data_IF_899046266368
#
_entry.id   IF_899046266368
#
_cell.length_a   1.000
_cell.length_b   1.000
_cell.length_c   1.000
_cell.angle_alpha   90.00
_cell.angle_beta   90.00
_cell.angle_gamma   90.00
#
_symmetry.space_group_name_H-M   'P 1'
#
loop_
_entity.id
_entity.type
_entity.pdbx_description
1 polymer ?
#
# COMPACT_ATOMS: atom_id res chain seq x y z
N UNK A 1 -65.23 38.84 -18.22
CA UNK A 1 -64.48 37.50 -16.68
C UNK A 1 -64.03 36.74 -17.49
N UNK A 2 -63.55 35.89 -18.99
CA UNK A 2 -62.59 34.96 -19.06
C UNK A 2 -61.20 35.55 -19.10
N UNK A 3 -60.76 36.89 -19.41
CA UNK A 3 -59.26 37.19 -19.29
C UNK A 3 -59.04 37.53 -17.92
N UNK A 4 -59.61 37.88 -16.52
CA UNK A 4 -59.15 38.27 -15.49
C UNK A 4 -59.12 36.33 -14.67
N UNK A 5 -59.09 35.50 -15.35
CA UNK A 5 -59.30 33.99 -14.40
C UNK A 5 -57.72 33.26 -15.16
N UNK A 6 -57.83 34.01 -16.72
CA UNK A 6 -56.31 33.97 -17.15
C UNK A 6 -55.02 34.48 -16.60
N UNK A 7 -54.89 35.77 -16.15
CA UNK A 7 -54.23 36.66 -15.38
C UNK A 7 -53.96 36.17 -14.16
N UNK A 8 -55.33 35.59 -13.02
CA UNK A 8 -55.08 34.94 -11.59
C UNK A 8 -54.60 33.89 -12.00
N UNK A 9 -54.38 32.91 -13.13
CA UNK A 9 -53.59 31.40 -12.96
C UNK A 9 -52.48 31.99 -13.39
N UNK A 10 -51.82 32.79 -14.17
CA UNK A 10 -50.47 33.49 -14.65
C UNK A 10 -49.75 33.60 -12.95
N UNK A 11 -50.35 34.90 -12.70
CA UNK A 11 -50.11 35.06 -10.65
C UNK A 11 -49.68 33.88 -10.23
N UNK A 12 -50.61 32.78 -10.37
CA UNK A 12 -50.02 31.83 -9.37
C UNK A 12 -49.37 31.40 -10.04
N UNK A 13 -49.09 30.88 -11.36
CA UNK A 13 -47.78 29.36 -11.55
C UNK A 13 -46.45 30.88 -11.52
N UNK A 14 -46.44 32.08 -11.64
CA UNK A 14 -45.18 32.76 -11.52
C UNK A 14 -45.05 32.27 -9.96
N UNK A 15 -46.05 32.72 -9.21
CA UNK A 15 -45.79 32.96 -7.84
C UNK A 15 -45.13 31.37 -7.05
N UNK A 16 -45.72 30.36 -7.83
CA UNK A 16 -45.45 29.04 -7.31
C UNK A 16 -43.67 28.83 -8.24
N UNK A 17 -43.36 29.35 -9.13
CA UNK A 17 -41.95 29.56 -10.03
C UNK A 17 -41.06 30.15 -8.69
N UNK A 18 -41.07 30.92 -8.52
CA UNK A 18 -40.65 31.91 -7.51
C UNK A 18 -40.46 31.30 -5.84
N UNK A 19 -41.39 30.09 -5.66
CA UNK A 19 -41.34 29.48 -4.28
C UNK A 19 -40.76 28.44 -4.45
N UNK A 20 -40.21 27.96 -5.62
CA UNK A 20 -39.86 27.11 -6.00
C UNK A 20 -38.08 27.25 -5.84
N UNK A 21 -37.88 28.25 -6.65
CA UNK A 21 -36.57 29.09 -7.03
C UNK A 21 -35.47 28.72 -5.30
N UNK A 22 -35.61 29.38 -4.51
CA UNK A 22 -34.79 29.15 -3.59
C UNK A 22 -34.87 27.72 -2.91
N UNK A 23 -35.78 27.03 -2.53
CA UNK A 23 -35.57 25.56 -2.34
C UNK A 23 -34.24 24.65 -3.88
N UNK A 24 -34.23 25.31 -4.65
CA UNK A 24 -33.63 24.60 -6.01
C UNK A 24 -32.05 25.37 -6.24
N UNK A 25 -31.89 26.74 -5.67
CA UNK A 25 -30.88 27.06 -5.46
C UNK A 25 -30.04 26.84 -3.71
N UNK A 26 -30.97 26.38 -2.79
CA UNK A 26 -30.55 25.90 -1.76
C UNK A 26 -30.14 24.29 -1.66
N UNK A 27 -30.76 23.70 -2.70
CA UNK A 27 -30.38 22.18 -3.22
C UNK A 27 -29.21 22.15 -4.18
N UNK A 28 -28.95 22.85 -5.49
CA UNK A 28 -27.96 23.11 -6.18
C UNK A 28 -26.32 23.61 -5.24
N UNK A 29 -26.96 24.51 -4.19
CA UNK A 29 -25.55 24.88 -3.06
C UNK A 29 -25.50 23.84 -1.71
N UNK A 30 -26.25 22.86 -1.63
CA UNK A 30 -25.78 22.03 -0.97
C UNK A 30 -25.30 21.05 -1.96
N UNK A 31 -25.89 20.49 -2.86
CA UNK A 31 -24.84 19.57 -3.78
C UNK A 31 -23.85 19.67 -4.23
N UNK A 32 -23.05 21.29 -4.13
CA UNK A 32 -21.83 22.00 -4.99
C UNK A 32 -21.43 21.21 -3.45
N UNK A 33 -21.59 21.83 -2.37
CA UNK A 33 -20.67 21.67 -1.58
C UNK A 33 -20.52 19.97 -0.43
N UNK A 34 -21.57 19.48 -0.71
CA UNK A 34 -21.15 17.86 -1.01
C UNK A 34 -19.98 17.68 -1.46
N UNK A 35 -20.37 17.80 -3.08
CA UNK A 35 -19.05 17.36 -4.00
C UNK A 35 -17.47 17.86 -3.70
N UNK A 36 -17.84 19.52 -3.50
CA UNK A 36 -16.52 19.76 -2.62
C UNK A 36 -15.79 19.33 -1.58
N UNK A 37 -16.79 18.84 -0.34
CA UNK A 37 -16.61 17.79 1.06
C UNK A 37 -16.10 16.29 0.72
N UNK A 38 -16.47 15.86 -0.34
CA UNK A 38 -16.25 14.85 -0.80
C UNK A 38 -15.07 14.47 -1.41
N UNK A 39 -14.36 15.57 -2.73
CA UNK A 39 -13.22 15.85 -2.93
C UNK A 39 -12.42 15.89 -2.10
N UNK A 40 -12.35 16.76 -0.84
CA UNK A 40 -11.51 16.94 0.04
C UNK A 40 -11.48 15.92 0.89
N UNK A 41 -12.47 15.22 1.03
CA UNK A 41 -12.09 14.04 2.20
C UNK A 41 -11.53 12.58 1.28
N UNK A 42 -11.79 12.46 0.22
CA UNK A 42 -10.85 11.38 -0.98
C UNK A 42 -9.52 11.74 -0.80
N UNK A 43 -9.39 12.95 -1.73
CA UNK A 43 -8.17 13.78 -1.53
C UNK A 43 -7.36 13.20 -0.26
N UNK A 44 -7.92 13.67 0.95
CA UNK A 44 -6.97 13.48 1.68
C UNK A 44 -6.71 12.06 2.20
N UNK A 45 -7.93 10.85 2.17
CA UNK A 45 -7.46 9.69 1.68
C UNK A 45 -6.41 9.47 1.12
N UNK A 46 -6.42 9.85 -0.05
CA UNK A 46 -5.06 9.71 -1.19
C UNK A 46 -4.16 9.72 -0.55
N UNK A 47 -4.07 11.03 -0.03
CA UNK A 47 -2.80 11.59 0.49
C UNK A 47 -2.22 10.72 1.87
N UNK A 48 -2.82 10.02 2.72
CA UNK A 48 -2.53 8.98 3.36
C UNK A 48 -1.27 8.30 3.16
N UNK A 49 -2.32 7.91 2.36
CA UNK A 49 -1.62 6.61 1.22
C UNK A 49 -0.66 6.48 -0.32
N UNK A 50 -0.51 7.91 -0.30
CA UNK A 50 0.25 8.20 -1.55
C UNK A 50 1.63 7.23 -2.15
N UNK A 51 2.60 7.42 -1.00
CA UNK A 51 3.81 6.82 -1.58
C UNK A 51 3.06 5.21 -1.21
N UNK A 52 2.24 4.42 -0.46
CA UNK A 52 1.88 3.12 -0.38
C UNK A 52 1.12 2.57 -1.46
N UNK A 53 0.07 3.62 -2.34
CA UNK A 53 -0.26 3.25 -3.72
C UNK A 53 0.68 2.26 -4.50
N UNK A 54 1.86 3.44 -4.39
CA UNK A 54 3.12 3.05 -5.82
C UNK A 54 3.98 1.52 -4.86
N UNK A 55 3.94 1.33 -3.93
CA UNK A 55 4.95 0.14 -3.26
C UNK A 55 4.28 -0.90 -2.52
N UNK A 56 2.75 -0.93 -2.47
CA UNK A 56 2.17 -1.94 -1.46
C UNK A 56 1.01 -1.94 -2.15
N UNK A 57 -0.02 -0.98 -2.38
CA UNK A 57 -1.76 -1.77 -3.14
C UNK A 57 -1.04 -2.08 -4.56
N UNK A 58 -0.50 -1.49 -5.57
CA UNK A 58 -0.12 -2.01 -7.09
C UNK A 58 0.05 -2.95 -6.91
N UNK A 59 1.79 -3.56 -6.27
CA UNK A 59 2.30 -4.40 -6.29
C UNK A 59 1.98 -5.93 -5.84
N UNK A 60 1.27 -5.66 -4.44
CA UNK A 60 0.29 -6.52 -3.90
C UNK A 60 -0.67 -6.98 -4.44
N UNK A 61 -1.09 -6.03 -5.59
CA UNK A 61 -2.53 -6.66 -6.30
C UNK A 61 -1.73 -7.57 -7.54
N UNK A 62 -0.96 -6.88 -7.99
CA UNK A 62 -0.17 -7.36 -8.93
C UNK A 62 0.45 -9.19 -8.80
N UNK A 63 0.94 -9.39 -7.10
CA UNK A 63 1.52 -10.46 -7.20
C UNK A 63 0.15 -11.34 -6.01
N UNK A 64 -0.74 -10.95 -5.87
CA UNK A 64 -2.41 -11.96 -5.84
C UNK A 64 -2.20 -12.52 -7.17
N UNK A 65 -2.89 -11.53 -8.12
CA UNK A 65 -3.08 -12.18 -9.03
C UNK A 65 -2.22 -12.93 -10.11
N UNK A 66 -0.76 -12.74 -9.85
CA UNK A 66 0.22 -13.34 -10.79
C UNK A 66 0.30 -14.53 -10.38
N UNK A 67 0.79 -14.90 -8.95
CA UNK A 67 0.45 -16.03 -8.01
C UNK A 67 -0.33 -16.55 -8.26
N UNK A 68 -1.85 -16.26 -8.44
CA UNK A 68 -3.26 -17.08 -8.60
C UNK A 68 -2.98 -17.85 -9.99
N UNK A 69 -2.91 -16.59 -10.88
CA UNK A 69 -2.48 -17.79 -12.34
C UNK A 69 -1.08 -18.37 -12.57
N UNK A 70 -0.48 -18.40 -11.39
CA UNK A 70 0.62 -19.73 -11.77
C UNK A 70 0.64 -21.15 -11.49
N UNK A 71 -1.01 -21.06 -11.08
CA UNK A 71 -1.59 -22.47 -10.85
C UNK A 71 -0.53 -23.68 -10.24
N UNK A 72 -0.89 -24.93 -11.06
CA UNK A 72 -0.06 -26.10 -10.59
C UNK A 72 1.75 -25.45 -9.95
N UNK A 73 1.98 -24.42 -10.38
CA UNK A 73 4.02 -24.05 -9.99
C UNK A 73 3.58 -23.76 -8.39
N UNK A 74 2.82 -23.30 -8.01
CA UNK A 74 2.12 -23.00 -6.47
C UNK A 74 1.31 -24.19 -5.90
N UNK A 75 0.80 -25.24 -6.94
CA UNK A 75 -0.37 -26.46 -6.24
C UNK A 75 -1.87 -25.18 -5.81
N UNK A 76 -1.82 -24.48 -6.89
CA UNK A 76 -3.23 -23.86 -6.97
C UNK A 76 -4.30 -24.28 -8.11
N UNK A 77 -5.13 -24.01 -8.03
CA UNK A 77 -6.17 -25.09 -8.89
C UNK A 77 -5.94 -23.84 -10.13
N UNK A 78 -6.14 -24.45 -11.61
CA UNK A 78 -5.76 -23.35 -12.42
C UNK A 78 -7.68 -23.04 -12.89
N UNK A 79 -7.17 -21.69 -12.58
CA UNK A 79 -8.55 -20.83 -13.23
C UNK A 79 -8.29 -19.82 -14.32
N UNK A 80 -9.08 -19.44 -15.04
CA UNK A 80 -8.94 -18.58 -15.94
C UNK A 80 -8.46 -17.19 -15.48
N UNK A 81 -8.06 -16.81 -16.94
CA UNK A 81 -7.50 -15.12 -16.94
C UNK A 81 -8.51 -14.27 -16.06
N UNK A 82 -9.55 -14.47 -16.82
CA UNK A 82 -11.15 -13.88 -16.58
C UNK A 82 -11.63 -13.89 -15.36
N UNK A 83 -11.72 -14.94 -14.77
CA UNK A 83 -12.20 -15.36 -13.42
C UNK A 83 -11.41 -14.52 -12.62
N UNK A 84 -10.07 -14.29 -12.91
CA UNK A 84 -8.86 -13.80 -11.71
C UNK A 84 -8.63 -12.60 -12.18
N UNK A 85 -8.98 -12.00 -13.06
CA UNK A 85 -9.08 -10.66 -13.26
C UNK A 85 -10.60 -10.00 -12.95
N UNK A 86 -11.42 -10.40 -12.42
CA UNK A 86 -12.94 -9.77 -11.96
C UNK A 86 -12.65 -10.23 -10.67
N UNK A 87 -11.30 -10.23 -9.82
CA UNK A 87 -10.92 -9.81 -8.64
C UNK A 87 -10.38 -8.69 -8.09
N UNK A 88 -9.62 -8.51 -9.06
CA UNK A 88 -8.67 -7.16 -9.11
C UNK A 88 -9.24 -5.85 -8.42
N UNK A 89 -10.75 -5.54 -8.69
CA UNK A 89 -11.52 -4.57 -7.61
C UNK A 89 -11.59 -5.08 -6.16
N UNK A 90 -12.11 -6.30 -5.95
CA UNK A 90 -11.80 -6.88 -4.68
C UNK A 90 -10.51 -6.66 -3.81
N UNK A 91 -9.87 -7.13 -4.59
CA UNK A 91 -8.08 -7.12 -3.88
C UNK A 91 -7.65 -6.18 -3.90
N UNK A 92 -7.78 -5.18 -5.04
CA UNK A 92 -7.04 -3.94 -4.42
C UNK A 92 -7.84 -2.83 -4.09
N UNK A 93 -8.99 -2.99 -3.17
CA UNK A 93 -10.00 -1.97 -2.61
C UNK A 93 -9.79 -2.89 -1.01
N UNK A 94 -9.17 -3.72 -1.24
CA UNK A 94 -9.36 -4.89 0.53
C UNK A 94 -7.72 -4.15 0.85
N UNK A 95 -6.48 -4.06 -0.17
CA UNK A 95 -5.66 -4.08 0.31
C UNK A 95 -5.05 -2.24 0.25
N UNK A 96 -6.21 -1.84 -0.10
CA UNK A 96 -6.09 -0.10 -0.19
C UNK A 96 -6.70 0.52 1.39
N UNK A 97 -7.79 -0.63 1.73
CA UNK A 97 -8.16 -0.05 2.86
C UNK A 97 -7.69 -0.58 4.31
N UNK A 98 -6.96 -2.02 4.33
CA UNK A 98 -5.74 -1.86 5.09
C UNK A 98 -4.81 -1.07 5.82
N UNK A 99 -3.97 -0.66 4.12
CA UNK A 99 -3.06 0.40 3.94
C UNK A 99 -3.22 1.58 4.30
N UNK A 100 -4.51 1.93 4.37
CA UNK A 100 -5.14 3.18 4.95
C UNK A 100 -4.98 3.20 6.85
N UNK A 101 -5.49 1.99 7.01
CA UNK A 101 -5.59 1.66 8.02
C UNK A 101 -4.20 1.52 8.83
N UNK A 102 -3.19 1.19 8.48
CA UNK A 102 -1.43 1.33 8.33
C UNK A 102 -1.81 2.66 8.99
N UNK A 103 -1.26 3.59 7.58
CA UNK A 103 -0.65 5.21 7.11
C UNK A 103 -1.05 5.69 7.97
N UNK A 104 -2.89 5.72 8.53
CA UNK A 104 -3.84 6.58 9.46
C UNK A 104 -2.74 6.30 11.33
N UNK A 105 -2.78 5.29 11.47
CA UNK A 105 -2.33 4.22 12.75
C UNK A 105 -0.82 4.97 12.59
N UNK A 106 0.10 5.02 11.74
CA UNK A 106 1.27 5.32 11.45
C UNK A 106 1.24 6.76 11.45
N UNK A 107 0.66 7.47 10.92
CA UNK A 107 0.87 8.85 10.77
C UNK A 107 0.33 9.82 11.82
N UNK A 108 -0.30 9.26 12.94
CA UNK A 108 -0.92 10.59 13.89
C UNK A 108 -0.75 10.79 15.01
N UNK A 109 0.66 10.04 15.75
CA UNK A 109 1.32 10.43 16.77
C UNK A 109 2.02 11.93 16.71
N UNK A 110 2.41 12.33 17.72
CA UNK A 110 3.33 14.00 17.24
C UNK A 110 4.72 13.30 16.76
N UNK A 111 5.00 12.93 17.45
CA UNK A 111 6.32 12.46 16.72
C UNK A 111 6.69 12.20 15.23
N UNK A 112 5.97 11.06 15.13
CA UNK A 112 5.12 10.70 13.69
C UNK A 112 5.20 12.55 12.76
N UNK A 113 4.21 13.28 13.22
CA UNK A 113 4.22 14.26 13.05
C UNK A 113 5.49 14.91 12.44
N UNK A 114 6.24 15.29 13.50
CA UNK A 114 7.92 15.98 13.51
C UNK A 114 8.26 15.50 12.80
N UNK A 115 8.57 14.27 12.59
CA UNK A 115 9.27 13.35 11.43
C UNK A 115 8.74 13.22 9.88
N UNK A 116 7.41 13.17 9.60
CA UNK A 116 6.44 13.21 8.17
C UNK A 116 6.92 15.11 7.95
N UNK A 117 6.77 16.14 9.18
CA UNK A 117 6.95 17.33 8.54
C UNK A 117 8.34 17.62 8.27
N UNK A 118 9.83 16.68 8.14
CA UNK A 118 10.39 16.99 7.62
C UNK A 118 10.50 15.97 6.22
N UNK A 119 10.63 15.15 6.43
CA UNK A 119 10.40 13.95 5.28
C UNK A 119 9.23 14.32 4.20
N UNK A 120 8.12 14.62 4.38
CA UNK A 120 6.77 14.24 3.71
C UNK A 120 5.48 15.36 3.84
N UNK A 121 6.10 16.66 3.93
CA UNK A 121 5.39 17.49 4.83
C UNK A 121 3.76 17.67 3.99
N UNK A 122 3.44 16.98 2.66
CA UNK A 122 2.24 17.01 1.73
C UNK A 122 1.19 16.05 2.76
N UNK A 123 1.76 14.96 3.87
CA UNK A 123 0.58 14.57 4.69
C UNK A 123 -0.53 15.08 4.84
N UNK A 124 -1.03 14.15 5.36
CA UNK A 124 -2.76 14.87 5.75
C UNK A 124 -2.33 15.83 6.79
N UNK A 125 -2.03 15.35 8.14
CA UNK A 125 -1.75 15.90 9.44
C UNK A 125 -0.58 16.71 9.21
N UNK A 126 0.85 16.51 8.93
CA UNK A 126 1.31 17.69 8.39
C UNK A 126 1.17 19.05 7.94
N UNK A 127 0.46 19.02 6.98
CA UNK A 127 0.07 19.65 5.92
C UNK A 127 -1.38 20.64 6.41
N UNK A 128 -1.79 20.32 7.54
CA UNK A 128 -2.72 20.99 8.32
C UNK A 128 -4.08 20.40 7.67
N UNK A 129 -4.15 19.35 6.55
CA UNK A 129 -5.16 19.19 6.37
C UNK A 129 -6.59 18.50 7.35
N UNK A 130 -6.13 17.52 8.19
CA UNK A 130 -6.36 16.75 9.51
C UNK A 130 -5.97 16.86 10.65
N UNK A 131 -6.48 17.14 11.51
CA UNK A 131 -6.03 16.93 13.17
C UNK A 131 -5.75 15.13 13.20
N UNK A 132 -4.85 15.02 14.34
CA UNK A 132 -4.50 13.58 14.89
C UNK A 132 -5.58 13.10 15.58
N UNK A 133 -6.67 13.90 16.24
CA UNK A 133 -8.00 13.53 16.85
C UNK A 133 -8.88 13.14 15.91
N UNK A 134 -8.51 13.90 14.55
CA UNK A 134 -9.68 13.22 13.54
C UNK A 134 -8.99 11.94 12.99
N UNK A 135 -8.03 11.79 13.00
CA UNK A 135 -7.09 10.71 12.00
C UNK A 135 -7.57 9.65 13.22
N UNK A 136 -7.66 9.72 14.80
CA UNK A 136 -8.04 8.46 15.72
C UNK A 136 -9.75 7.86 15.55
N UNK A 137 -10.72 9.00 14.76
CA UNK A 137 -12.01 8.88 14.75
C UNK A 137 -11.39 8.04 13.00
N UNK A 138 -11.22 8.30 12.44
CA UNK A 138 -10.94 7.74 10.62
C UNK A 138 -10.12 6.40 11.21
N UNK A 139 -9.19 6.13 12.30
CA UNK A 139 -9.05 4.97 12.64
C UNK A 139 -9.55 3.99 13.05
N UNK A 140 -10.46 4.25 13.81
CA UNK A 140 -11.63 3.35 14.16
C UNK A 140 -12.49 2.70 13.28
N UNK A 141 -12.94 4.11 12.20
CA UNK A 141 -14.23 3.98 11.34
C UNK A 141 -13.28 2.42 10.04
N UNK A 142 -12.02 2.79 9.63
CA UNK A 142 -11.08 2.02 8.82
C UNK A 142 -10.96 0.29 9.74
N UNK A 143 -11.16 0.58 11.00
CA UNK A 143 -10.72 -0.93 11.52
C UNK A 143 -12.58 -1.62 11.30
N UNK A 144 -13.24 -0.84 11.88
CA UNK A 144 -14.91 -1.47 11.58
C UNK A 144 -14.77 -1.97 10.17
N UNK A 145 -14.77 -1.03 9.01
CA UNK A 145 -14.61 -1.31 7.62
C UNK A 145 -13.97 -2.64 7.32
N UNK A 146 -12.47 -2.23 7.40
CA UNK A 146 -11.86 -3.13 7.25
C UNK A 146 -12.21 -5.24 7.83
N UNK A 147 -12.72 -5.13 9.12
CA UNK A 147 -13.11 -6.44 9.73
C UNK A 147 -14.19 -6.68 8.82
N UNK A 148 -15.44 -5.80 8.73
CA UNK A 148 -16.03 -6.41 7.48
C UNK A 148 -15.92 -6.58 6.10
N UNK A 149 -14.92 -5.84 5.41
CA UNK A 149 -14.53 -6.43 4.56
C UNK A 149 -13.93 -7.64 4.57
N UNK A 150 -12.84 -7.77 5.24
CA UNK A 150 -12.35 -9.24 5.53
C UNK A 150 -12.98 -10.27 6.14
N UNK A 151 -13.63 -10.19 6.69
CA UNK A 151 -14.90 -10.85 7.15
C UNK A 151 -15.91 -11.54 5.61
N UNK A 152 -16.22 -10.38 4.60
CA UNK A 152 -17.27 -11.13 3.80
C UNK A 152 -15.85 -11.68 2.78
N UNK A 153 -14.74 -11.44 2.69
CA UNK A 153 -13.75 -11.60 1.76
C UNK A 153 -13.00 -13.36 2.41
N UNK A 154 -14.02 -13.45 3.39
CA UNK A 154 -12.68 -14.81 3.83
C UNK A 154 -11.59 -14.85 4.10
N UNK A 155 -10.92 -13.81 4.62
CA UNK A 155 -9.85 -13.44 4.78
C UNK A 155 -9.62 -12.48 6.45
N UNK A 156 -10.58 -12.99 7.34
CA UNK A 156 -10.81 -12.23 8.43
C UNK A 156 -9.72 -12.90 9.51
N UNK A 157 -8.99 -14.23 9.50
CA UNK A 157 -7.60 -14.50 10.11
C UNK A 157 -6.27 -13.74 9.95
N UNK A 158 -6.40 -13.34 8.30
CA UNK A 158 -5.11 -12.84 8.44
C UNK A 158 -5.37 -11.56 8.79
N UNK A 159 -6.19 -10.91 8.66
CA UNK A 159 -6.81 -9.64 9.17
C UNK A 159 -6.29 -9.04 10.59
N UNK A 160 -7.15 -10.33 11.62
CA UNK A 160 -7.07 -10.46 12.61
C UNK A 160 -5.26 -10.32 13.45
N UNK A 161 -4.21 -11.42 12.63
CA UNK A 161 -2.74 -11.15 12.84
C UNK A 161 -2.53 -9.98 12.24
N UNK A 162 -3.09 -9.22 11.27
CA UNK A 162 -2.52 -8.20 10.94
C UNK A 162 -2.48 -6.98 12.20
N UNK A 163 -3.76 -6.71 12.87
CA UNK A 163 -4.19 -5.87 13.89
C UNK A 163 -3.54 -6.20 14.85
N UNK A 164 -3.22 -7.10 15.31
CA UNK A 164 -2.00 -7.35 16.49
C UNK A 164 -0.65 -6.94 16.02
N UNK A 165 -0.20 -7.13 14.79
CA UNK A 165 1.08 -6.60 13.93
C UNK A 165 0.91 -5.27 14.83
N UNK A 166 0.11 -4.88 13.32
CA UNK A 166 0.55 -3.23 13.61
C UNK A 166 -0.07 -2.44 14.73
N UNK A 167 -0.83 -3.42 15.84
CA UNK A 167 -0.82 -2.28 16.97
C UNK A 167 0.19 -2.62 17.70
N UNK A 168 0.96 -3.73 17.59
CA UNK A 168 1.88 -4.00 18.24
C UNK A 168 3.63 -3.26 18.01
N UNK A 169 3.04 -2.83 16.51
CA UNK A 169 4.48 -1.65 15.88
C UNK A 169 4.20 -0.33 15.91
N UNK A 170 3.34 0.22 16.01
CA UNK A 170 3.14 1.76 16.07
C UNK A 170 2.44 1.90 17.68
N UNK A 171 1.85 1.29 18.20
CA UNK A 171 1.33 1.75 19.26
C UNK A 171 1.81 0.98 21.05
N UNK A 172 2.96 0.14 20.43
CA UNK A 172 3.40 -0.89 21.74
C UNK A 172 4.75 -0.47 21.18
N UNK A 173 5.29 0.43 20.39
CA UNK A 173 6.59 0.96 20.17
C UNK A 173 7.67 -0.37 19.25
N UNK A 174 7.21 -1.08 18.83
CA UNK A 174 7.48 -2.53 18.38
C UNK A 174 8.64 -1.48 16.82
N UNK A 175 7.58 -0.62 16.17
CA UNK A 175 8.90 0.12 14.92
C UNK A 175 9.93 0.90 15.35
N UNK A 176 9.93 1.65 16.62
CA UNK A 176 10.77 2.07 17.65
C UNK A 176 12.20 1.24 18.01
N UNK A 177 12.10 -0.02 18.11
CA UNK A 177 12.92 -0.63 18.74
C UNK A 177 14.16 -0.91 18.93
N UNK A 178 14.32 -1.50 17.59
CA UNK A 178 15.42 -1.46 16.64
C UNK A 178 15.69 -1.44 15.30
N UNK A 179 16.19 -0.98 14.15
CA UNK A 179 16.25 -1.56 12.71
C UNK A 179 15.90 -2.24 12.61
N UNK A 180 16.02 -3.52 13.25
CA UNK A 180 16.51 -4.63 12.24
C UNK A 180 15.02 -5.55 12.86
N UNK A 181 14.02 -5.07 14.06
CA UNK A 181 12.64 -5.49 14.58
C UNK A 181 11.76 -4.79 13.93
N UNK A 182 12.07 -3.28 13.72
CA UNK A 182 11.16 -2.70 12.34
C UNK A 182 11.12 -3.51 11.28
N UNK A 183 11.60 -4.04 10.64
CA UNK A 183 12.17 -4.54 9.15
C UNK A 183 11.39 -5.92 9.35
N UNK A 184 11.58 -6.74 10.51
CA UNK A 184 10.79 -7.91 10.47
C UNK A 184 9.26 -8.11 11.54
N UNK A 185 8.98 -6.50 11.72
CA UNK A 185 7.56 -6.44 11.60
C UNK A 185 7.00 -5.40 10.08
N UNK A 186 7.88 -5.17 9.32
CA UNK A 186 7.52 -4.79 8.00
C UNK A 186 7.26 -5.97 7.14
N UNK A 187 7.99 -6.96 7.47
CA UNK A 187 8.07 -8.26 6.43
C UNK A 187 7.17 -9.26 6.80
N UNK A 188 6.85 -8.98 8.36
CA UNK A 188 5.18 -9.55 8.65
C UNK A 188 4.14 -8.79 8.21
N UNK A 189 3.84 -7.64 8.20
CA UNK A 189 2.96 -6.84 7.88
C UNK A 189 2.68 -6.89 6.42
N UNK A 190 3.24 -6.74 5.67
CA UNK A 190 3.12 -6.84 4.31
C UNK A 190 2.94 -8.91 4.36
N UNK A 191 3.92 -9.68 4.82
CA UNK A 191 2.85 -10.74 4.54
C UNK A 191 1.63 -10.90 4.59
N UNK A 192 0.97 -10.23 5.82
CA UNK A 192 -0.32 -10.32 5.50
C UNK A 192 -1.54 -9.47 4.37
N UNK A 193 -0.23 -8.69 3.93
CA UNK A 193 -0.82 -8.32 2.71
C UNK A 193 -0.91 -8.89 1.43
N UNK A 194 -0.21 -9.92 1.30
CA UNK A 194 0.20 -10.14 0.34
C UNK A 194 -0.09 -11.62 -0.13
N UNK A 195 -0.62 -12.24 1.32
CA UNK A 195 -1.02 -13.35 1.94
C UNK A 195 -2.77 -13.15 1.77
N UNK A 196 -3.30 -12.29 1.86
CA UNK A 196 -4.47 -11.43 1.94
C UNK A 196 -4.58 -11.07 0.58
N UNK A 197 -4.01 -10.64 -0.24
CA UNK A 197 -4.34 -10.14 -1.73
C UNK A 197 -4.49 -11.70 -2.49
N UNK A 198 -3.74 -12.99 -2.59
CA UNK A 198 -3.66 -13.74 -2.80
C UNK A 198 -4.57 -14.86 -2.45
N UNK A 199 -5.09 -14.92 -1.14
CA UNK A 199 -6.47 -15.82 -0.63
C UNK A 199 -7.42 -15.09 -1.44
N UNK A 200 -7.57 -13.45 -1.53
CA UNK A 200 -9.05 -12.70 -2.57
C UNK A 200 -8.71 -13.19 -3.65
N UNK A 201 -7.67 -13.58 -4.26
CA UNK A 201 -7.46 -13.37 -5.64
C UNK A 201 -7.39 -15.06 -6.63
N UNK A 202 -7.35 -15.81 -5.66
CA UNK A 202 -7.67 -17.32 -5.50
C UNK A 202 -9.35 -17.61 -5.82
N UNK A 203 -10.14 -16.90 -4.35
CA UNK A 203 -11.34 -17.06 -4.55
C UNK A 203 -11.28 -17.68 -3.24
N UNK A 204 -12.43 -17.06 -2.44
CA UNK A 204 -13.23 -17.67 -1.30
C UNK A 204 -13.32 -18.99 -0.80
N UNK A 205 -13.41 -20.13 -1.95
CA UNK A 205 -13.24 -21.54 -1.86
C UNK A 205 -12.14 -22.47 -1.89
N UNK A 206 -11.19 -21.70 -1.70
CA UNK A 206 -9.49 -22.02 -1.99
C UNK A 206 -8.91 -21.86 -0.99
N UNK A 207 -8.61 -22.81 -0.32
CA UNK A 207 -7.20 -22.36 0.50
C UNK A 207 -5.76 -22.14 -0.31
N UNK A 208 -5.07 -21.43 0.33
CA UNK A 208 -3.52 -21.34 0.00
C UNK A 208 -2.85 -22.84 0.41
N UNK A 209 -2.08 -23.37 -0.60
CA UNK A 209 -1.31 -24.57 -0.45
C UNK A 209 -0.08 -24.03 0.47
N UNK A 210 0.95 -25.16 0.73
CA UNK A 210 2.03 -25.12 1.37
C UNK A 210 2.88 -24.00 0.32
N UNK A 211 2.88 -24.51 -0.83
CA UNK A 211 4.00 -23.95 -1.74
C UNK A 211 3.67 -22.55 -2.07
N UNK A 212 2.34 -21.81 -1.81
CA UNK A 212 1.49 -20.30 -2.02
C UNK A 212 2.31 -19.80 -0.91
N UNK A 213 1.57 -20.18 0.30
CA UNK A 213 2.12 -19.91 1.60
C UNK A 213 4.30 -19.82 1.84
N UNK A 214 4.68 -20.86 1.13
CA UNK A 214 5.89 -20.42 0.92
C UNK A 214 6.68 -19.39 0.14
N UNK A 215 6.18 -19.39 -0.75
CA UNK A 215 6.56 -18.44 -1.62
C UNK A 215 6.30 -16.68 -1.21
N UNK A 216 4.83 -16.82 -0.64
CA UNK A 216 4.58 -15.49 -0.04
C UNK A 216 5.18 -15.36 1.11
N UNK A 217 6.09 -15.82 1.93
CA UNK A 217 6.54 -15.79 3.02
C UNK A 217 8.06 -15.39 2.33
N UNK A 218 8.82 -16.01 1.25
CA UNK A 218 9.91 -15.35 0.86
C UNK A 218 9.51 -14.38 0.57
N UNK A 219 8.66 -13.86 -0.57
CA UNK A 219 8.62 -12.27 -0.83
C UNK A 219 8.35 -11.79 0.24
N UNK A 220 7.60 -12.01 1.03
CA UNK A 220 7.27 -10.60 1.75
C UNK A 220 7.19 -10.37 3.41
N UNK A 221 7.90 -11.72 3.50
CA UNK A 221 8.95 -11.93 4.70
C UNK A 221 10.57 -11.79 4.36
N UNK A 222 10.91 -12.77 3.81
CA UNK A 222 12.37 -12.89 3.48
C UNK A 222 13.12 -11.47 2.80
N UNK A 223 12.35 -11.59 1.76
CA UNK A 223 13.19 -10.30 0.94
C UNK A 223 13.06 -8.98 1.27
N UNK A 224 11.36 -8.80 1.70
CA UNK A 224 11.06 -7.36 2.24
C UNK A 224 11.70 -6.89 3.43
N UNK A 225 11.73 -7.61 4.56
CA UNK A 225 12.51 -7.61 5.83
C UNK A 225 14.17 -7.52 5.69
N UNK A 226 14.49 -8.20 4.57
CA UNK A 226 16.15 -8.05 4.32
C UNK A 226 16.21 -6.61 3.61
N UNK A 227 15.49 -5.97 2.96
CA UNK A 227 15.41 -4.99 1.89
C UNK A 227 14.54 -4.09 1.80
N UNK A 228 13.81 -3.73 2.73
CA UNK A 228 13.02 -2.45 3.53
C UNK A 228 13.56 -1.23 3.98
N UNK A 229 15.15 -1.67 4.26
CA UNK A 229 15.89 -0.54 4.95
C UNK A 229 16.20 0.50 3.53
N UNK A 230 16.15 0.01 2.25
CA UNK A 230 15.81 1.11 0.77
C UNK A 230 15.56 2.20 1.18
N UNK A 231 14.28 2.19 1.69
CA UNK A 231 13.74 3.28 1.83
C UNK A 231 14.15 4.16 2.56
N UNK A 232 14.72 3.97 3.92
CA UNK A 232 14.87 4.64 5.14
C UNK A 232 16.33 5.69 4.64
N UNK A 233 17.03 5.19 3.51
CA UNK A 233 17.68 6.28 3.17
C UNK A 233 17.28 8.24 2.65
N UNK A 234 15.96 7.92 2.29
CA UNK A 234 14.98 9.22 2.17
C UNK A 234 14.54 9.47 2.95
N UNK A 235 13.78 9.08 4.18
CA UNK A 235 13.74 9.66 5.28
C UNK A 235 14.84 9.69 6.40
N UNK A 236 15.80 9.70 6.28
CA UNK A 236 16.93 9.50 7.23
C UNK A 236 16.89 11.06 7.96
N UNK A 237 16.60 12.48 7.40
CA UNK A 237 16.66 13.23 7.90
C UNK A 237 15.21 13.56 8.99
N UNK A 238 13.89 12.90 8.72
CA UNK A 238 13.29 12.88 9.70
C UNK A 238 13.35 11.83 11.12
N UNK A 239 13.92 10.73 10.33
CA UNK A 239 14.54 9.66 11.55
C UNK A 239 15.18 10.54 12.34
N UNK A 240 16.79 10.98 11.75
CA UNK A 240 17.34 11.92 12.86
C UNK A 240 16.29 12.46 13.76
N UNK A 241 15.73 13.55 13.37
CA UNK A 241 15.04 14.47 13.93
C UNK A 241 14.08 13.87 15.07
N UNK A 242 13.23 12.70 14.90
CA UNK A 242 12.30 12.35 15.85
C UNK A 242 13.51 11.38 16.73
N UNK A 243 14.79 11.01 16.48
CA UNK A 243 15.68 10.27 17.07
C UNK A 243 15.20 8.52 16.92
N UNK A 244 14.68 8.47 15.87
CA UNK A 244 13.94 6.78 15.25
C UNK A 244 15.25 5.86 14.84
N UNK A 245 15.29 4.78 15.62
CA UNK A 245 15.83 3.79 15.72
C UNK A 245 15.26 3.09 13.90
N UNK A 246 16.36 3.20 13.20
CA UNK A 246 16.59 2.29 11.89
C UNK A 246 17.49 1.36 11.22
N UNK A 247 17.65 0.89 10.53
CA UNK A 247 18.50 0.11 10.14
C UNK A 247 19.98 1.45 9.57
N UNK A 248 19.78 2.55 8.58
CA UNK A 248 20.03 3.18 8.08
C UNK A 248 20.81 4.15 9.74
N UNK A 249 20.09 4.62 10.48
CA UNK A 249 20.55 5.23 11.87
C UNK A 249 21.16 5.00 12.86
N UNK A 250 21.35 3.17 12.67
CA UNK A 250 21.89 2.55 13.83
C UNK A 250 23.09 2.35 13.27
N UNK A 251 23.45 1.48 11.91
CA UNK A 251 24.31 1.10 11.00
C UNK A 251 24.99 2.40 10.55
N UNK A 252 24.68 3.16 10.48
CA UNK A 252 25.23 4.49 9.32
C UNK A 252 24.98 3.98 8.30
N UNK A 253 24.94 4.64 7.37
CA UNK A 253 24.93 4.44 5.37
C UNK A 253 25.55 3.98 5.04
N UNK A 254 26.99 3.63 4.70
CA UNK A 254 27.52 3.07 4.43
C UNK A 254 27.49 1.62 4.64
N UNK A 255 27.19 1.37 5.61
CA UNK A 255 27.09 -0.13 5.91
C UNK A 255 25.36 -0.63 6.05
N UNK A 256 24.70 0.20 6.09
CA UNK A 256 23.08 0.03 5.28
C UNK A 256 23.14 -0.36 3.92
N UNK A 257 24.54 0.10 3.17
CA UNK A 257 24.32 0.29 1.55
C UNK A 257 24.71 -1.64 1.39
N UNK A 258 26.09 -1.21 2.17
CA UNK A 258 26.08 -3.05 1.87
C UNK A 258 25.30 -4.36 2.38
N UNK A 259 23.65 -3.77 3.40
CA UNK A 259 23.31 -4.87 3.29
C UNK A 259 22.51 -4.71 2.39
N UNK A 260 22.25 -3.79 1.55
CA UNK A 260 21.22 -3.32 0.28
C UNK A 260 22.01 -4.06 -0.68
N UNK A 261 23.47 -4.18 -1.04
CA UNK A 261 24.10 -4.96 -2.06
C UNK A 261 24.32 -6.29 -1.64
N UNK A 262 24.58 -6.81 -0.68
CA UNK A 262 23.81 -8.50 -0.85
C UNK A 262 22.80 -8.55 -0.70
N UNK A 263 21.89 -8.19 0.12
CA UNK A 263 20.46 -9.08 0.37
C UNK A 263 19.86 -8.67 -1.23
N UNK A 264 19.91 -7.78 -2.42
CA UNK A 264 19.59 -7.20 -3.24
C UNK A 264 20.24 -8.17 -4.54
N UNK A 265 21.19 -8.64 -4.61
CA UNK A 265 22.18 -9.56 -5.40
C UNK A 265 21.60 -10.97 -4.99
N UNK A 266 21.91 -11.79 -3.46
CA UNK A 266 21.66 -12.64 -3.56
C UNK A 266 20.05 -12.79 -3.92
N UNK A 267 18.58 -12.30 -3.86
CA UNK A 267 17.53 -12.71 -4.14
C UNK A 267 17.34 -12.31 -5.28
N UNK A 268 17.84 -11.68 -6.37
CA UNK A 268 17.90 -11.09 -7.53
C UNK A 268 18.40 -12.83 -8.57
N UNK A 269 18.73 -13.76 -8.02
CA UNK A 269 19.15 -14.79 -8.48
C UNK A 269 19.09 -16.03 -8.35
N UNK A 270 19.02 -16.03 -5.69
CA UNK A 270 18.34 -16.96 -5.57
C UNK A 270 17.18 -17.25 -5.70
N UNK A 271 15.62 -16.41 -5.77
CA UNK A 271 14.48 -16.70 -6.49
C UNK A 271 14.72 -17.30 -7.70
N UNK A 272 14.91 -16.66 -8.93
CA UNK A 272 14.77 -17.42 -9.96
C UNK A 272 15.13 -18.85 -10.09
N UNK A 273 16.10 -18.95 -10.01
CA UNK A 273 17.51 -20.55 -10.27
C UNK A 273 17.67 -21.10 -8.93
N UNK A 274 17.64 -20.31 -8.04
CA UNK A 274 17.17 -21.68 -6.41
C UNK A 274 15.75 -21.78 -6.13
N UNK A 275 15.22 -21.01 -5.92
CA UNK A 275 13.86 -21.69 -5.24
C UNK A 275 13.18 -22.31 -6.67
N UNK A 276 13.08 -21.58 -7.53
CA UNK A 276 11.71 -22.11 -8.43
C UNK A 276 12.92 -23.18 -9.67
N UNK A 277 14.17 -22.95 -9.34
CA UNK A 277 14.81 -23.98 -10.26
C UNK A 277 14.43 -24.00 -12.06
N UNK A 278 14.56 -22.83 -12.28
CA UNK A 278 14.67 -21.92 -13.74
C UNK A 278 15.54 -21.87 -13.83
N UNK A 279 15.45 -21.37 -15.14
CA UNK A 279 16.57 -20.83 -16.50
C UNK A 279 16.56 -19.55 -16.71
N UNK A 280 17.87 -19.02 -16.96
CA UNK A 280 18.05 -17.35 -17.23
C UNK A 280 17.09 -16.67 -17.29
N UNK A 281 15.90 -17.26 -17.80
CA UNK A 281 14.76 -16.39 -18.37
C UNK A 281 13.88 -16.06 -17.61
N UNK A 282 14.17 -16.58 -16.54
CA UNK A 282 12.82 -16.49 -14.96
C UNK A 282 13.74 -15.36 -14.27
N UNK A 283 15.20 -15.30 -14.42
CA UNK A 283 15.82 -14.32 -13.53
C UNK A 283 15.94 -12.84 -14.31
N UNK A 284 15.15 -12.67 -15.77
CA UNK A 284 15.75 -11.20 -16.11
C UNK A 284 15.20 -10.57 -15.57
N UNK A 285 13.45 -10.24 -14.83
CA UNK A 285 13.23 -9.26 -14.30
C UNK A 285 13.93 -8.72 -13.31
N UNK A 286 14.07 -9.76 -11.80
CA UNK A 286 15.00 -9.35 -10.87
C UNK A 286 16.08 -8.71 -10.90
N UNK A 287 16.99 -9.70 -11.95
CA UNK A 287 18.38 -8.98 -12.55
C UNK A 287 18.26 -8.23 -12.88
N UNK A 288 17.22 -7.49 -13.91
CA UNK A 288 17.63 -6.43 -14.40
C UNK A 288 17.11 -4.98 -13.54
N UNK A 289 16.34 -4.92 -12.70
CA UNK A 289 15.83 -4.51 -11.87
C UNK A 289 16.59 -4.32 -10.81
N UNK A 290 17.21 -5.18 -10.49
CA UNK A 290 18.08 -5.20 -9.15
C UNK A 290 19.50 -4.56 -9.69
N UNK A 291 20.10 -5.24 -10.96
CA UNK A 291 21.14 -4.52 -11.43
C UNK A 291 20.95 -2.96 -11.89
N UNK A 292 19.83 -2.32 -11.79
CA UNK A 292 19.39 -1.33 -12.22
C UNK A 292 19.65 -0.33 -10.28
N UNK A 293 19.15 -0.61 -9.70
CA UNK A 293 19.04 -0.89 -7.93
C UNK A 293 20.37 -0.51 -7.85
N UNK A 294 21.34 -1.88 -7.59
CA UNK A 294 22.89 -2.02 -7.10
C UNK A 294 23.62 -0.81 -7.77
N UNK A 295 23.33 -0.51 -9.50
CA UNK A 295 23.95 0.61 -9.74
C UNK A 295 23.69 2.10 -9.00
N UNK A 296 22.66 2.49 -8.80
CA UNK A 296 21.60 3.52 -8.18
C UNK A 296 22.17 3.66 -6.94
N UNK A 297 22.64 2.15 -5.84
CA UNK A 297 23.16 2.52 -4.80
C UNK A 297 24.56 2.39 -4.55
N UNK A 298 25.59 2.20 -5.90
CA UNK A 298 26.40 2.48 -6.11
C UNK A 298 27.23 4.00 -6.36
N UNK A 299 26.49 4.94 -6.93
CA UNK A 299 26.48 6.22 -6.83
C UNK A 299 25.96 6.86 -5.69
N UNK A 300 25.45 5.82 -5.20
CA UNK A 300 24.78 6.97 -3.83
C UNK A 300 25.79 6.35 -2.60
N UNK A 301 26.26 5.79 -2.75
CA UNK A 301 27.35 5.34 -1.78
C UNK A 301 28.75 6.20 -2.29
N UNK A 302 28.89 6.85 -3.11
CA UNK A 302 29.92 7.65 -3.55
C UNK A 302 29.60 9.01 -3.39
N UNK A 303 28.40 9.62 -3.38
CA UNK A 303 28.15 11.22 -3.67
C UNK A 303 26.97 10.89 -3.36
N UNK A 304 26.54 10.35 -1.64
CA UNK A 304 24.76 10.23 -1.40
C UNK A 304 24.43 11.55 -1.15
N UNK A 305 22.84 11.75 -1.63
CA UNK A 305 22.01 12.62 -1.87
C UNK A 305 20.93 12.45 -2.02
N UNK A 306 20.04 13.57 -1.21
CA UNK A 306 18.33 12.84 -1.70
C UNK A 306 17.92 12.83 -2.62
N UNK A 307 18.54 12.80 -4.10
CA UNK A 307 17.72 12.64 -5.29
C UNK A 307 18.27 11.17 -5.65
N UNK A 308 19.16 10.56 -5.02
CA UNK A 308 19.68 9.54 -5.80
C UNK A 308 18.71 8.70 -4.34
N UNK A 309 18.72 8.83 -3.27
CA UNK A 309 17.72 8.08 -1.92
C UNK A 309 16.42 8.04 -2.23
N UNK A 310 15.65 9.11 -2.99
CA UNK A 310 14.43 8.96 -3.23
C UNK A 310 13.95 7.60 -4.63
N UNK A 311 15.64 7.82 -5.55
CA UNK A 311 15.43 6.91 -7.02
C UNK A 311 15.61 5.69 -6.36
N UNK A 312 16.65 5.43 -5.13
CA UNK A 312 16.51 4.20 -4.97
C UNK A 312 15.52 3.51 -4.28
N UNK A 313 14.72 4.27 -4.03
CA UNK A 313 13.37 3.76 -2.89
C UNK A 313 12.31 3.16 -4.25
N UNK A 314 12.28 4.17 -5.57
CA UNK A 314 11.44 3.70 -6.41
C UNK A 314 12.24 2.97 -7.02
N UNK A 315 13.23 2.15 -7.59
CA UNK A 315 13.56 1.42 -8.67
C UNK A 315 13.51 -0.03 -7.72
N UNK A 316 14.04 0.37 -6.41
CA UNK A 316 13.18 -0.82 -5.21
C UNK A 316 11.65 -1.31 -5.13
N UNK A 317 10.95 -0.41 -5.30
CA UNK A 317 9.56 -0.78 -5.35
C UNK A 317 9.23 -1.56 -7.02
N UNK A 318 10.17 -1.23 -8.14
CA UNK A 318 10.21 -1.52 -9.49
C UNK A 318 10.61 -3.33 -9.67
N UNK A 319 11.88 -3.25 -8.43
CA UNK A 319 12.54 -4.53 -8.03
C UNK A 319 11.85 -5.20 -7.31
N UNK A 320 11.19 -5.40 -6.24
CA UNK A 320 10.03 -5.96 -5.69
C UNK A 320 8.80 -6.68 -6.92
N UNK A 321 8.22 -5.11 -7.35
CA UNK A 321 7.52 -5.81 -8.84
C UNK A 321 7.90 -7.01 -9.25
N UNK A 322 9.06 -6.60 -9.87
CA UNK A 322 9.88 -7.48 -10.56
C UNK A 322 9.68 -9.23 -10.25
N UNK A 323 9.46 -9.42 -9.12
CA UNK A 323 9.48 -10.81 -8.37
C UNK A 323 7.79 -11.58 -8.98
N UNK A 324 6.88 -10.50 -8.65
CA UNK A 324 5.33 -10.88 -8.64
C UNK A 324 5.00 -11.53 -9.71
N UNK A 325 5.79 -11.87 -11.09
CA UNK A 325 5.25 -12.56 -12.16
C UNK A 325 6.34 -14.32 -12.03
N UNK A 326 7.26 -13.94 -11.01
CA UNK A 326 8.20 -15.39 -10.98
C UNK A 326 7.31 -16.75 -11.08
N UNK A 327 6.31 -16.74 -10.18
CA UNK A 327 5.80 -18.28 -10.32
C UNK A 327 5.37 -18.46 -11.90
N UNK A 328 4.97 -17.23 -12.18
CA UNK A 328 3.92 -17.31 -13.61
C UNK A 328 5.18 -17.87 -14.54
N UNK A 329 5.80 -17.17 -14.42
CA UNK A 329 6.82 -17.35 -15.60
C UNK A 329 7.95 -18.89 -15.43
N UNK A 330 7.61 -19.29 -14.25
CA UNK A 330 8.82 -20.10 -14.04
C UNK A 330 8.09 -21.35 -14.79
N UNK A 331 6.64 -21.44 -14.41
CA UNK A 331 5.85 -22.08 -15.09
C UNK A 331 5.72 -21.69 -17.11
N UNK A 332 5.70 -20.93 -17.43
CA UNK A 332 5.75 -20.95 -19.01
C UNK A 332 7.98 -21.33 -19.34
N UNK A 333 8.22 -21.09 -18.61
CA UNK A 333 9.98 -21.82 -19.01
C UNK A 333 10.36 -23.20 -18.39
N UNK A 334 9.34 -23.50 -17.71
CA UNK A 334 9.34 -24.77 -17.54
C UNK A 334 9.74 -25.88 -18.53
#
# INVERSE_FOLDING_TARGET
>A
MHRYQTQSRMEHYVNLLLKARDPLLRCQAASKNLGSDVCFYARTLLLFTGDQILDTVIPGTAFGLLAALSGPTLDLPAQSFTSIAQRIPQVSFWLWLVILQFCVQNQRSEDSVQEDSVNKPWRPIPSGRMTSEKAEVLLKATHVAACALSYKLNVLPIFLVYICLITAYNDYGGGNKSGIIRNLFCGAGFSCYFSGALSIAVGSDVSLSSAAWKWTAIIAFGILSTTIQTQEFRDEAGDKARGRRTLVTELGRKVALWTVFITVAFWSLYTPLGFFGGGWKTAVLPVLFGGFLLATAIKAYRNGNSKLDRKLYKIWCLWMFGFCPLPLLAHIFA
#
